data_IF_491169794984
#
_entry.id   IF_491169794984
#
_cell.length_a   1.000
_cell.length_b   1.000
_cell.length_c   1.000
_cell.angle_alpha   90.00
_cell.angle_beta   90.00
_cell.angle_gamma   90.00
#
_symmetry.space_group_name_H-M   'P 1'
#
loop_
_entity.id
_entity.type
_entity.pdbx_description
1 polymer ?
#
# COMPACT_ATOMS: atom_id res chain seq x y z
N UNK A 1 27.99 6.68 11.02
CA UNK A 1 26.98 7.31 9.94
C UNK A 1 25.85 6.32 9.80
N UNK A 2 24.89 6.49 10.00
CA UNK A 2 23.52 5.85 9.76
C UNK A 2 22.28 5.46 8.94
N UNK A 3 22.70 4.73 8.30
CA UNK A 3 21.84 4.40 7.00
C UNK A 3 19.87 3.71 7.46
N UNK A 4 19.08 4.24 6.78
CA UNK A 4 17.75 3.90 7.04
C UNK A 4 17.88 2.97 6.72
N UNK A 5 16.99 1.84 7.52
CA UNK A 5 16.48 0.48 6.94
C UNK A 5 15.52 0.35 6.95
N UNK A 6 15.05 -0.89 5.94
CA UNK A 6 13.45 -1.44 5.56
C UNK A 6 13.66 -2.65 6.03
N UNK A 7 12.03 -2.28 6.72
CA UNK A 7 11.25 -3.94 6.60
C UNK A 7 10.16 -3.67 6.15
N UNK A 8 9.55 -5.23 5.78
CA UNK A 8 8.24 -5.09 5.37
C UNK A 8 6.95 -3.94 6.12
N UNK A 9 6.11 -4.15 5.65
CA UNK A 9 5.02 -3.16 6.55
C UNK A 9 3.94 -4.23 7.09
N UNK A 10 2.86 -3.49 7.34
CA UNK A 10 1.36 -4.59 7.87
C UNK A 10 0.62 -4.12 6.95
N UNK A 11 0.58 -3.62 5.86
CA UNK A 11 -0.62 -3.83 5.06
C UNK A 11 -0.31 -4.17 3.66
N UNK A 12 -1.08 -4.60 2.99
CA UNK A 12 -1.32 -4.92 1.28
C UNK A 12 -2.33 -4.31 0.69
N UNK A 13 -2.55 -3.61 -0.11
CA UNK A 13 -3.73 -3.00 -0.83
C UNK A 13 -3.60 -3.38 -1.71
N UNK A 14 -4.61 -4.35 -2.11
CA UNK A 14 -4.96 -4.34 -3.38
C UNK A 14 -6.23 -3.61 -4.30
N UNK A 15 -5.27 -2.89 -5.52
CA UNK A 15 -6.05 -1.89 -6.35
C UNK A 15 -7.02 -2.13 -7.06
N UNK A 16 -8.15 -1.98 -6.63
CA UNK A 16 -9.10 -3.17 -7.82
C UNK A 16 -9.90 -1.99 -8.86
N UNK A 17 -10.11 -2.00 -9.95
CA UNK A 17 -11.07 -1.42 -11.16
C UNK A 17 -12.33 -1.24 -10.63
N UNK A 18 -13.04 -0.24 -10.22
CA UNK A 18 -14.42 0.21 -9.40
C UNK A 18 -15.36 -1.59 -10.24
N UNK A 19 -15.58 -1.64 -11.35
CA UNK A 19 -16.27 -2.72 -11.71
C UNK A 19 -16.19 -4.19 -11.10
N UNK A 20 -14.72 -4.30 -10.42
CA UNK A 20 -14.74 -5.25 -9.75
C UNK A 20 -14.75 -5.16 -8.28
N UNK A 21 -14.84 -4.56 -7.96
CA UNK A 21 -14.64 -3.91 -6.06
C UNK A 21 -15.66 -4.96 -5.97
N UNK A 22 -16.96 -5.17 -5.61
CA UNK A 22 -18.08 -5.86 -5.11
C UNK A 22 -17.74 -7.11 -4.93
N UNK A 23 -17.87 -7.73 -5.93
CA UNK A 23 -16.97 -8.47 -6.59
C UNK A 23 -15.73 -9.19 -5.99
N UNK A 24 -15.13 -8.43 -5.83
CA UNK A 24 -13.51 -9.14 -4.68
C UNK A 24 -13.92 -8.93 -3.40
N UNK A 25 -14.73 -7.98 -2.68
CA UNK A 25 -14.96 -8.00 -1.39
C UNK A 25 -15.76 -9.02 -1.01
N UNK A 26 -16.92 -9.57 -1.98
CA UNK A 26 -17.80 -10.81 -1.66
C UNK A 26 -16.83 -11.81 -1.83
N UNK A 27 -16.02 -12.03 -2.26
CA UNK A 27 -14.82 -13.12 -2.58
C UNK A 27 -14.08 -13.33 -1.02
N UNK A 28 -13.45 -12.27 -0.49
CA UNK A 28 -12.68 -12.23 0.12
C UNK A 28 -14.00 -12.45 1.85
N UNK A 29 -15.01 -11.74 1.77
CA UNK A 29 -15.52 -11.76 2.96
C UNK A 29 -16.10 -13.31 3.10
N UNK A 30 -17.07 -13.54 1.80
CA UNK A 30 -18.27 -14.53 1.91
C UNK A 30 -17.52 -16.25 1.63
N UNK A 31 -16.89 -16.10 0.44
CA UNK A 31 -16.27 -17.36 -0.21
C UNK A 31 -14.85 -17.59 0.69
N UNK A 32 -13.73 -16.96 0.99
CA UNK A 32 -13.09 -17.31 1.81
C UNK A 32 -12.83 -17.20 2.88
N UNK A 33 -13.74 -16.38 3.38
CA UNK A 33 -14.37 -15.81 4.77
C UNK A 33 -13.54 -15.19 6.10
N UNK A 34 -12.45 -14.59 5.71
CA UNK A 34 -11.64 -13.81 6.69
C UNK A 34 -12.23 -12.31 7.52
N UNK A 35 -11.94 -12.28 8.09
CA UNK A 35 -12.46 -11.60 9.09
C UNK A 35 -12.34 -9.70 8.25
N UNK A 36 -13.89 -9.51 8.82
CA UNK A 36 -13.65 -7.79 8.34
C UNK A 36 -13.39 -6.94 9.19
N UNK A 37 -12.22 -5.88 8.66
CA UNK A 37 -11.82 -5.16 9.51
C UNK A 37 -12.94 -3.81 9.47
N UNK A 38 -13.04 -3.27 8.61
CA UNK A 38 -13.18 -1.74 7.96
C UNK A 38 -14.14 -1.94 6.39
N UNK A 39 -15.14 -1.31 6.41
CA UNK A 39 -16.06 -1.06 4.97
C UNK A 39 -16.68 0.12 4.65
N UNK A 40 -16.40 0.84 3.22
CA UNK A 40 -17.06 2.33 2.59
C UNK A 40 -17.31 1.67 1.30
N UNK A 41 -17.97 2.64 1.28
CA UNK A 41 -17.93 2.53 -0.76
C UNK A 41 -16.77 2.64 -1.42
N UNK A 42 -15.38 2.79 -0.59
CA UNK A 42 -14.31 3.20 -1.71
C UNK A 42 -13.40 1.59 -1.13
N UNK A 43 -13.37 1.63 0.19
CA UNK A 43 -12.09 1.01 0.47
C UNK A 43 -12.86 -0.41 1.47
N UNK A 44 -12.41 -1.88 1.54
CA UNK A 44 -12.99 -2.54 2.63
C UNK A 44 -11.50 -3.06 3.24
N UNK A 45 -11.25 -3.48 4.39
CA UNK A 45 -10.07 -4.13 4.78
C UNK A 45 -10.31 -5.40 5.93
N UNK A 46 -9.43 -6.18 5.44
CA UNK A 46 -9.57 -7.84 5.74
C UNK A 46 -7.92 -7.89 6.78
N UNK A 47 -8.65 -8.85 8.08
CA UNK A 47 -7.19 -9.38 8.77
C UNK A 47 -6.77 -10.33 7.58
N UNK A 48 -5.49 -10.57 7.46
CA UNK A 48 -4.90 -11.35 6.79
C UNK A 48 -3.59 -11.73 7.37
N UNK A 49 -3.35 -12.66 8.14
CA UNK A 49 -2.38 -13.36 9.25
C UNK A 49 -1.92 -12.13 9.44
N UNK A 50 -1.01 -11.89 9.29
CA UNK A 50 0.28 -10.60 10.18
C UNK A 50 -0.36 -9.37 9.54
N UNK A 51 -1.02 -9.27 8.39
CA UNK A 51 -1.53 -8.26 7.71
C UNK A 51 -2.58 -7.98 7.91
N UNK A 52 -2.49 -6.71 6.85
CA UNK A 52 -4.25 -5.85 7.15
C UNK A 52 -4.23 -6.37 5.68
N UNK A 53 -5.50 -6.75 4.78
CA UNK A 53 -5.39 -6.51 3.22
C UNK A 53 -6.36 -5.45 3.36
N UNK A 54 -6.45 -4.39 1.86
CA UNK A 54 -6.93 -3.30 1.54
C UNK A 54 -7.53 -4.00 0.31
N UNK A 55 -8.65 -3.97 0.03
CA UNK A 55 -9.69 -3.62 -0.96
C UNK A 55 -9.78 -2.70 -1.73
N UNK A 56 -9.32 -1.58 -2.49
CA UNK A 56 -9.68 -0.24 -2.91
C UNK A 56 -9.88 -0.22 -3.98
N UNK A 57 -11.38 0.66 -3.74
CA UNK A 57 -11.75 1.18 -5.27
C UNK A 57 -10.82 1.94 -6.22
N UNK A 58 -10.44 1.87 -7.36
CA UNK A 58 -9.96 2.80 -8.40
C UNK A 58 -10.53 2.82 -9.53
N UNK A 59 -11.25 4.42 -9.86
CA UNK A 59 -11.67 4.37 -11.58
C UNK A 59 -10.66 4.37 -12.23
N UNK A 60 -9.91 4.69 -12.22
CA UNK A 60 -8.82 4.90 -13.13
C UNK A 60 -7.67 3.61 -13.62
N UNK A 61 -8.00 2.74 -12.94
CA UNK A 61 -7.21 0.97 -13.14
C UNK A 61 -8.39 0.31 -14.37
N UNK A 62 -7.52 -0.28 -14.72
CA UNK A 62 -7.93 -1.39 -15.99
C UNK A 62 -8.15 -2.67 -15.51
N UNK A 63 -6.91 -2.87 -14.31
CA UNK A 63 -6.90 -4.53 -14.02
C UNK A 63 -6.38 -3.77 -12.85
N UNK A 64 -6.70 -4.84 -11.63
CA UNK A 64 -5.99 -5.30 -10.17
C UNK A 64 -4.67 -4.52 -10.12
N UNK A 65 -4.53 -4.26 -9.28
CA UNK A 65 -2.25 -4.03 -8.59
C UNK A 65 -2.45 -4.53 -7.04
N UNK A 66 -0.86 -4.83 -7.07
CA UNK A 66 -1.14 -4.71 -5.91
C UNK A 66 -0.13 -3.90 -5.49
N UNK A 67 0.12 -2.85 -4.43
CA UNK A 67 0.53 -2.08 -4.11
C UNK A 67 1.37 -2.55 -2.55
N UNK A 68 2.47 -2.63 -1.72
CA UNK A 68 3.07 -2.94 -0.86
C UNK A 68 3.58 -1.99 -0.33
N UNK A 69 4.01 -2.37 1.58
CA UNK A 69 4.05 -1.55 2.44
C UNK A 69 5.57 -1.49 2.71
N UNK A 70 6.50 -0.65 3.15
CA UNK A 70 7.64 -0.71 3.71
C UNK A 70 7.81 0.62 4.71
N UNK A 71 8.42 -0.18 6.08
CA UNK A 71 8.87 0.84 7.21
C UNK A 71 10.06 0.79 6.84
N UNK A 72 10.24 2.21 7.68
CA UNK A 72 12.15 3.07 7.82
C UNK A 72 11.53 3.54 9.20
N UNK A 73 12.83 3.62 9.59
CA UNK A 73 13.07 4.36 10.87
C UNK A 73 13.58 6.24 10.64
N UNK A 74 13.49 6.57 9.36
CA UNK A 74 13.91 7.55 8.79
C UNK A 74 13.76 7.96 7.37
N UNK A 75 12.12 8.50 7.06
CA UNK A 75 11.87 8.38 5.74
C UNK A 75 13.18 9.60 5.26
N UNK A 76 13.32 10.59 5.38
CA UNK A 76 14.59 11.42 4.99
C UNK A 76 15.79 10.66 4.58
N UNK A 77 15.96 10.22 5.29
CA UNK A 77 17.32 9.81 5.17
C UNK A 77 17.18 8.27 3.90
N UNK A 78 15.98 7.42 3.88
CA UNK A 78 15.55 6.53 3.11
C UNK A 78 15.45 7.54 1.67
N UNK A 79 15.05 8.13 1.76
CA UNK A 79 14.23 8.89 0.48
C UNK A 79 15.78 9.27 -0.11
N UNK A 80 16.70 10.12 0.48
CA UNK A 80 17.95 10.15 -0.09
C UNK A 80 18.84 8.81 -0.37
N UNK A 81 19.04 7.89 0.47
CA UNK A 81 19.50 6.27 0.21
C UNK A 81 18.57 5.75 -0.99
N UNK A 82 17.50 6.02 -1.53
CA UNK A 82 17.03 5.18 -2.50
C UNK A 82 16.69 6.83 -3.90
N UNK A 83 16.98 7.43 -3.72
CA UNK A 83 17.52 8.49 -4.59
C UNK A 83 18.84 8.21 -5.48
N UNK A 84 19.43 8.12 -4.53
CA UNK A 84 20.79 7.73 -4.27
C UNK A 84 21.20 6.56 -5.52
N UNK A 85 20.15 5.35 -5.63
CA UNK A 85 20.28 4.26 -5.85
C UNK A 85 19.05 4.27 -6.78
N UNK A 86 18.90 5.69 -7.49
CA UNK A 86 18.28 5.59 -8.85
C UNK A 86 16.61 5.18 -8.75
N UNK A 87 15.92 5.00 -7.41
CA UNK A 87 14.79 4.34 -7.39
C UNK A 87 13.62 5.40 -7.69
N UNK A 88 12.54 5.46 -8.73
CA UNK A 88 11.59 5.90 -9.27
C UNK A 88 10.46 6.24 -8.15
N UNK A 89 10.46 7.92 -8.08
CA UNK A 89 9.23 8.27 -6.82
C UNK A 89 7.85 8.09 -7.62
N UNK A 90 7.02 8.11 -6.97
CA UNK A 90 5.77 8.03 -7.80
C UNK A 90 4.40 8.59 -6.84
N UNK A 91 5.13 9.77 -6.63
CA UNK A 91 4.13 10.57 -4.91
C UNK A 91 3.10 11.24 -5.72
N UNK A 92 2.76 11.25 -6.44
CA UNK A 92 1.56 11.40 -7.45
C UNK A 92 0.43 10.32 -7.97
N UNK A 93 1.01 9.40 -7.50
CA UNK A 93 0.32 7.93 -7.50
C UNK A 93 -1.03 8.23 -6.83
N UNK A 94 -1.27 8.35 -5.70
CA UNK A 94 -1.81 9.10 -4.82
C UNK A 94 -1.95 9.88 -3.84
N UNK A 95 -2.90 11.01 -3.25
CA UNK A 95 -2.36 11.75 -2.21
C UNK A 95 -2.12 11.05 -0.66
N UNK A 96 -1.45 11.80 -0.51
CA UNK A 96 -1.15 11.28 1.34
C UNK A 96 -1.75 12.12 2.41
N UNK A 97 -2.34 11.52 3.43
CA UNK A 97 -3.34 12.85 3.86
C UNK A 97 -1.75 13.53 4.73
N UNK A 98 -2.20 14.86 4.89
CA UNK A 98 -1.77 15.97 5.80
C UNK A 98 -0.69 15.51 6.86
N UNK A 99 0.57 15.48 6.95
CA UNK A 99 1.44 15.13 8.12
C UNK A 99 1.48 13.50 8.11
N UNK A 100 1.41 12.87 6.81
CA UNK A 100 1.47 11.76 6.87
C UNK A 100 2.91 11.99 6.81
N UNK A 101 4.04 10.97 7.38
CA UNK A 101 5.27 10.47 7.45
C UNK A 101 5.43 9.61 6.22
N UNK A 102 5.82 9.50 5.05
CA UNK A 102 5.46 8.56 4.01
C UNK A 102 5.97 9.44 2.66
N UNK A 103 5.76 8.75 1.77
CA UNK A 103 6.44 8.77 0.19
C UNK A 103 5.87 7.64 -0.73
N UNK A 104 5.37 7.83 -1.71
CA UNK A 104 5.51 6.43 -2.90
C UNK A 104 6.88 6.34 -3.86
N UNK A 105 7.32 4.79 -4.14
CA UNK A 105 8.46 4.79 -4.63
C UNK A 105 7.71 3.12 -5.87
N UNK A 106 8.45 2.95 -6.87
CA UNK A 106 7.99 2.15 -7.75
C UNK A 106 9.23 0.95 -7.95
N UNK A 107 9.23 -0.04 -7.97
CA UNK A 107 10.38 -1.44 -7.80
C UNK A 107 10.51 -0.89 -9.20
N UNK A 108 11.19 -1.67 -9.97
CA UNK A 108 12.14 -2.25 -11.24
C UNK A 108 11.17 -2.49 -11.68
N UNK A 109 9.83 -3.08 -11.72
CA UNK A 109 8.63 -4.31 -12.35
C UNK A 109 7.69 -2.80 -12.06
N UNK A 110 7.60 -1.73 -11.92
CA UNK A 110 6.62 -0.31 -11.36
C UNK A 110 5.85 -1.12 -10.53
N UNK A 111 6.08 -2.28 -9.49
CA UNK A 111 4.97 -1.47 -8.41
C UNK A 111 5.06 -1.12 -7.41
N UNK A 112 3.76 -0.33 -6.95
CA UNK A 112 3.71 0.56 -5.79
C UNK A 112 4.28 0.63 -4.32
N UNK A 113 4.94 0.84 -4.00
CA UNK A 113 5.18 1.14 -2.73
C UNK A 113 4.83 2.08 -1.69
N UNK A 114 4.25 1.91 -0.85
CA UNK A 114 4.71 2.59 0.67
C UNK A 114 5.48 2.90 1.42
N UNK A 115 6.42 4.22 1.62
CA UNK A 115 7.32 3.88 2.31
C UNK A 115 6.82 4.61 3.70
N UNK A 116 6.88 4.18 4.94
CA UNK A 116 7.03 4.95 5.97
C UNK A 116 7.11 4.86 7.14
N UNK A 117 6.96 4.83 8.45
CA UNK A 117 7.17 4.68 9.67
C UNK A 117 6.14 3.35 9.83
N UNK A 118 6.79 2.71 11.00
CA UNK A 118 6.15 1.96 11.50
C UNK A 118 4.85 1.99 12.38
N UNK A 119 3.61 1.68 12.39
CA UNK A 119 2.73 1.96 13.42
C UNK A 119 2.63 1.94 14.30
N UNK A 120 1.82 2.58 15.17
CA UNK A 120 1.93 1.84 16.33
C UNK A 120 0.79 1.51 16.70
#
# INVERSE_FOLDING_TARGET
MTEAGFTGGDNLAMKMPSHLYEACVAFYRDTIGLTLLESDETHTSFHFGALKLWIDKRDDLSQAEIWLELFTDDTKTAALRLDQAGVQRRDEIEPLPECFDGFWIANPAGIIHLVTTEHD
#
